data_IF_935318008678
#
_entry.id   IF_935318008678
#
_cell.length_a   1.000
_cell.length_b   1.000
_cell.length_c   1.000
_cell.angle_alpha   90.00
_cell.angle_beta   90.00
_cell.angle_gamma   90.00
#
_symmetry.space_group_name_H-M   'P 1'
#
loop_
_entity.id
_entity.type
_entity.pdbx_description
1 polymer ?
#
# COMPACT_ATOMS: atom_id res chain seq x y z
N UNK A 1 15.62 3.34 26.56
CA UNK A 1 15.37 3.30 24.85
C UNK A 1 14.34 4.31 24.75
N UNK A 2 14.47 5.65 24.07
CA UNK A 2 13.60 6.37 23.18
C UNK A 2 13.85 7.23 21.39
N UNK A 3 12.91 7.29 20.96
CA UNK A 3 13.10 8.14 20.08
C UNK A 3 12.29 9.29 20.02
N UNK A 4 12.22 9.83 18.65
CA UNK A 4 11.69 11.79 18.49
C UNK A 4 11.15 11.37 16.96
N UNK A 5 9.92 10.75 16.59
CA UNK A 5 9.19 10.38 15.24
C UNK A 5 8.70 11.33 14.79
N UNK A 6 8.35 11.57 13.67
CA UNK A 6 7.86 12.97 12.86
C UNK A 6 6.26 12.14 12.58
N UNK A 7 5.42 12.51 12.95
CA UNK A 7 3.95 11.85 11.80
C UNK A 7 3.30 13.36 11.88
N UNK A 8 2.35 13.20 10.98
CA UNK A 8 0.87 14.33 11.14
C UNK A 8 1.40 15.52 11.03
N UNK A 9 2.57 15.84 10.48
CA UNK A 9 3.28 17.22 10.74
C UNK A 9 3.84 18.08 12.25
N UNK A 10 3.85 16.84 13.30
CA UNK A 10 3.98 16.95 14.46
C UNK A 10 5.31 16.24 14.80
N UNK A 11 5.79 16.29 16.06
CA UNK A 11 6.94 15.58 16.44
C UNK A 11 6.34 14.62 17.72
N UNK A 12 6.71 13.63 18.28
CA UNK A 12 6.12 13.14 19.18
C UNK A 12 8.03 11.96 19.93
N UNK A 13 7.94 12.35 21.42
CA UNK A 13 8.66 11.57 21.61
C UNK A 13 8.27 10.53 22.49
N UNK A 14 8.76 9.37 21.98
CA UNK A 14 8.05 8.06 22.26
C UNK A 14 9.07 6.97 22.83
N UNK A 15 8.59 5.91 23.70
CA UNK A 15 9.92 5.04 24.17
C UNK A 15 8.68 3.64 23.89
N UNK A 16 8.70 2.36 24.05
CA UNK A 16 8.18 1.06 24.16
C UNK A 16 7.14 1.26 24.68
N UNK A 17 5.72 0.47 24.49
CA UNK A 17 5.05 0.66 25.44
C UNK A 17 3.92 1.83 25.82
N UNK A 18 4.18 3.08 25.41
CA UNK A 18 3.80 4.60 25.34
C UNK A 18 2.34 4.11 24.25
N UNK A 19 1.37 4.71 24.59
CA UNK A 19 0.22 4.72 23.89
C UNK A 19 0.37 6.43 23.48
N UNK A 20 -0.31 6.29 22.12
CA UNK A 20 -0.33 8.05 21.65
C UNK A 20 -1.45 7.82 20.53
N UNK A 21 -1.49 9.27 21.03
CA UNK A 21 -2.97 10.03 20.06
C UNK A 21 -2.62 10.57 18.67
N UNK A 22 -2.28 9.97 17.32
CA UNK A 22 -2.05 10.18 16.25
C UNK A 22 -2.90 11.14 15.02
N UNK A 23 -2.80 11.39 14.22
CA UNK A 23 -3.66 12.28 13.10
C UNK A 23 -4.14 10.75 12.59
N UNK A 24 -5.20 10.99 11.53
CA UNK A 24 -5.92 9.54 11.32
C UNK A 24 -4.64 9.13 10.26
N UNK A 25 -4.50 7.58 10.44
CA UNK A 25 -3.57 6.42 9.47
C UNK A 25 -4.58 6.08 8.65
N UNK A 26 -3.80 5.56 7.51
CA UNK A 26 -4.59 4.28 6.39
C UNK A 26 -4.33 3.02 7.38
N UNK A 27 -4.74 2.95 8.02
CA UNK A 27 -4.40 1.29 8.90
C UNK A 27 -5.76 0.72 9.56
N UNK A 28 -5.99 -0.23 9.60
CA UNK A 28 -7.11 -0.99 10.33
C UNK A 28 -6.70 -1.25 12.14
N UNK A 29 -7.47 -1.70 12.66
CA UNK A 29 -7.41 -1.80 14.29
C UNK A 29 -6.58 -3.02 14.35
N UNK A 30 -5.71 -3.53 15.16
CA UNK A 30 -4.68 -4.50 15.00
C UNK A 30 -3.71 -4.22 14.57
N UNK A 31 -3.91 -3.43 13.01
CA UNK A 31 -2.42 -3.85 12.30
C UNK A 31 -1.28 -3.25 12.96
N UNK A 32 -0.36 -3.79 12.56
CA UNK A 32 1.22 -2.86 12.93
C UNK A 32 1.96 -2.53 12.07
N UNK A 33 2.32 -0.85 12.09
CA UNK A 33 2.40 -0.21 11.58
C UNK A 33 3.98 0.40 11.57
N UNK A 34 4.79 1.01 10.70
CA UNK A 34 5.97 1.21 10.96
C UNK A 34 6.25 2.94 10.50
N UNK A 35 6.40 3.67 11.56
CA UNK A 35 7.16 5.54 11.26
C UNK A 35 8.53 5.06 11.13
N UNK A 36 8.68 5.78 9.40
CA UNK A 36 10.32 5.79 9.30
C UNK A 36 11.07 7.31 9.37
N UNK A 37 9.91 8.47 9.60
CA UNK A 37 10.49 9.69 9.54
C UNK A 37 11.04 9.61 11.47
N UNK A 38 12.41 9.21 11.80
CA UNK A 38 12.95 9.39 12.77
C UNK A 38 13.54 10.29 12.86
N UNK A 39 13.95 11.13 13.61
CA UNK A 39 14.88 12.37 13.84
C UNK A 39 15.46 12.48 14.91
N UNK A 40 15.54 11.26 15.87
CA UNK A 40 17.02 11.12 17.13
C UNK A 40 16.35 9.91 17.87
N UNK A 41 17.39 9.21 17.70
CA UNK A 41 17.41 7.73 18.93
C UNK A 41 18.12 7.99 19.82
N UNK A 42 17.23 8.00 21.26
CA UNK A 42 17.95 8.46 22.42
C UNK A 42 17.92 7.24 23.13
N UNK A 43 19.15 6.80 23.75
CA UNK A 43 19.46 6.52 24.85
C UNK A 43 20.94 6.28 25.68
N UNK A 44 21.69 5.45 25.89
CA UNK A 44 23.30 5.82 26.25
C UNK A 44 24.04 6.95 25.42
N UNK A 45 23.86 6.04 24.10
CA UNK A 45 24.78 6.87 22.79
C UNK A 45 23.31 7.33 22.14
N UNK A 46 22.96 8.77 22.07
CA UNK A 46 22.10 9.55 22.02
C UNK A 46 22.67 9.59 20.39
N UNK A 47 21.84 9.35 19.46
CA UNK A 47 21.90 10.21 17.60
C UNK A 47 21.09 10.51 17.33
N UNK A 48 21.36 11.78 16.56
CA UNK A 48 20.41 12.52 16.03
C UNK A 48 20.51 12.77 14.44
N UNK A 49 19.49 12.49 13.95
CA UNK A 49 19.61 12.47 12.57
C UNK A 49 19.85 13.69 12.00
N UNK A 50 19.85 13.47 10.79
CA UNK A 50 19.69 14.94 9.51
C UNK A 50 19.82 14.76 8.07
N UNK A 51 18.42 15.62 7.87
CA UNK A 51 17.49 16.01 9.07
C UNK A 51 16.54 14.60 9.89
N UNK A 52 16.70 13.07 9.35
CA UNK A 52 16.71 11.85 9.51
C UNK A 52 17.78 11.04 10.06
N UNK A 53 17.51 9.68 11.12
CA UNK A 53 18.21 8.74 11.22
C UNK A 53 18.11 7.82 10.26
N UNK A 54 19.15 7.69 9.49
CA UNK A 54 18.61 6.45 8.51
C UNK A 54 18.53 4.92 8.83
N UNK A 55 17.67 4.14 8.30
CA UNK A 55 17.40 3.03 8.81
C UNK A 55 16.98 2.86 9.68
N UNK A 56 16.30 3.97 10.74
CA UNK A 56 15.54 4.16 12.19
C UNK A 56 14.30 3.81 11.41
N UNK A 57 13.45 2.93 12.90
CA UNK A 57 12.25 2.99 12.11
C UNK A 57 11.43 3.03 13.88
N UNK A 58 10.71 3.40 13.83
CA UNK A 58 9.34 3.28 15.25
C UNK A 58 8.46 1.94 14.67
N UNK A 59 8.19 1.01 15.15
CA UNK A 59 6.74 0.04 15.04
C UNK A 59 6.18 0.31 16.29
N UNK A 60 4.88 0.42 15.65
CA UNK A 60 3.37 0.49 16.73
C UNK A 60 2.10 -0.37 16.15
N UNK A 61 1.01 -0.94 16.94
CA UNK A 61 0.62 -1.04 16.90
C UNK A 61 -0.89 -0.62 17.03
N UNK A 62 -1.77 -0.69 15.82
CA UNK A 62 -3.18 0.11 15.62
C UNK A 62 -3.91 -0.42 16.74
N UNK A 63 -4.15 0.40 17.99
CA UNK A 63 -5.33 0.11 19.28
C UNK A 63 -6.88 0.59 17.93
N UNK A 64 -7.00 1.18 18.07
CA UNK A 64 -8.19 1.46 16.76
C UNK A 64 -8.54 2.90 16.88
N UNK A 65 -9.72 3.38 15.85
CA UNK A 65 -9.52 4.61 15.63
C UNK A 65 -10.59 5.63 16.04
N UNK A 66 -10.34 6.65 17.24
CA UNK A 66 -11.38 7.30 17.95
C UNK A 66 -11.51 9.11 17.40
N UNK A 67 -12.99 9.23 17.65
CA UNK A 67 -13.48 10.61 17.63
C UNK A 67 -12.50 11.15 18.90
N UNK A 68 -11.87 12.62 18.40
CA UNK A 68 -11.53 13.31 19.29
C UNK A 68 -12.83 13.94 20.23
N UNK A 69 -12.54 14.67 21.10
CA UNK A 69 -13.19 15.91 22.01
C UNK A 69 -14.05 16.67 21.36
N UNK A 70 -15.35 17.10 21.26
CA UNK A 70 -16.00 17.99 20.44
C UNK A 70 -15.99 19.61 20.63
N UNK A 71 -15.13 20.15 19.71
CA UNK A 71 -14.77 21.55 19.65
C UNK A 71 -15.92 22.07 19.17
N UNK A 72 -16.57 23.09 19.83
CA UNK A 72 -17.46 24.23 19.14
C UNK A 72 -16.90 25.28 18.86
N UNK A 73 -16.78 25.43 17.47
CA UNK A 73 -16.92 26.35 16.44
C UNK A 73 -17.84 27.36 16.52
N UNK A 74 -17.75 28.65 17.06
CA UNK A 74 -19.72 29.75 17.06
C UNK A 74 -18.98 31.06 16.50
N UNK A 75 -19.45 31.54 15.74
CA UNK A 75 -19.10 32.41 15.35
C UNK A 75 -20.52 33.37 15.05
N UNK A 76 -20.18 34.78 15.44
CA UNK A 76 -21.32 35.29 15.36
C UNK A 76 -20.78 36.91 14.92
N UNK A 77 -21.48 37.62 13.99
CA UNK A 77 -21.36 38.86 13.99
C UNK A 77 -22.13 40.05 14.78
N UNK A 78 -21.52 40.82 15.31
CA UNK A 78 -22.59 41.72 15.78
C UNK A 78 -23.47 42.69 14.87
N UNK A 79 -24.84 42.89 15.85
CA UNK A 79 -25.90 43.50 15.19
C UNK A 79 -26.05 42.80 13.61
N UNK A 80 -25.96 41.72 13.40
CA UNK A 80 -26.46 40.72 12.39
C UNK A 80 -27.46 39.36 13.03
N UNK A 81 -28.44 39.79 12.89
CA UNK A 81 -29.27 38.78 13.87
C UNK A 81 -29.17 37.44 13.18
N UNK A 82 -28.97 37.08 11.94
CA UNK A 82 -29.20 35.58 11.08
C UNK A 82 -27.32 35.27 11.01
N UNK A 83 -26.68 36.18 11.65
CA UNK A 83 -25.32 35.70 11.05
C UNK A 83 -24.71 34.91 12.39
N UNK A 84 -25.42 34.04 13.10
CA UNK A 84 -25.05 33.07 14.15
C UNK A 84 -24.84 31.61 13.68
N UNK A 85 -23.63 31.42 13.65
CA UNK A 85 -23.30 29.78 13.43
C UNK A 85 -22.22 29.17 14.53
N UNK A 86 -23.15 27.94 14.56
CA UNK A 86 -22.40 27.03 15.69
C UNK A 86 -22.21 25.50 14.74
N UNK A 87 -21.06 25.13 14.69
CA UNK A 87 -20.85 24.05 13.84
C UNK A 87 -19.83 23.54 15.11
N UNK A 88 -19.97 21.99 15.31
CA UNK A 88 -19.16 21.18 15.91
C UNK A 88 -18.00 20.61 15.24
N UNK A 89 -16.87 20.21 15.76
CA UNK A 89 -15.51 19.44 14.96
C UNK A 89 -15.64 18.55 15.62
N UNK A 90 -15.39 17.20 15.19
CA UNK A 90 -14.38 15.87 16.08
C UNK A 90 -13.20 15.75 15.09
N UNK A 91 -12.19 15.70 15.74
CA UNK A 91 -10.52 15.46 15.38
C UNK A 91 -11.08 13.74 15.13
N UNK A 92 -10.78 13.25 13.92
CA UNK A 92 -10.30 11.72 13.81
C UNK A 92 -8.76 11.41 13.75
N UNK A 93 -9.00 10.62 15.23
CA UNK A 93 -7.65 9.92 15.87
C UNK A 93 -7.46 8.87 15.42
N UNK A 94 -6.22 8.12 15.32
CA UNK A 94 -5.49 6.90 15.51
C UNK A 94 -4.51 7.07 17.02
N UNK A 95 -5.30 5.71 17.76
CA UNK A 95 -4.44 5.59 19.12
C UNK A 95 -3.44 4.22 18.86
N UNK A 96 -2.40 4.35 18.95
CA UNK A 96 -1.14 3.66 18.46
C UNK A 96 -0.59 3.56 20.17
N UNK A 97 -0.10 2.16 20.24
CA UNK A 97 0.98 1.66 21.29
C UNK A 97 1.86 1.21 20.50
N UNK A 98 3.19 2.17 21.02
CA UNK A 98 4.56 1.82 20.44
C UNK A 98 5.11 0.05 20.51
N UNK A 99 5.62 -0.47 19.90
CA UNK A 99 5.83 -1.80 20.41
C UNK A 99 7.54 -2.04 20.39
N UNK A 100 8.09 -1.70 19.37
CA UNK A 100 9.65 -1.12 19.14
C UNK A 100 9.95 -0.02 18.62
N UNK A 101 11.43 0.06 19.01
CA UNK A 101 12.26 1.21 18.26
C UNK A 101 13.59 0.37 17.30
N UNK A 102 13.29 0.28 16.08
CA UNK A 102 14.53 -0.38 15.35
C UNK A 102 15.81 0.87 15.07
N UNK A 103 16.78 1.00 15.49
CA UNK A 103 17.91 1.81 15.18
C UNK A 103 18.22 2.13 14.16
N UNK A 104 18.59 0.72 13.04
CA UNK A 104 19.15 0.51 11.65
C UNK A 104 18.43 -0.37 11.41
N UNK A 105 18.18 -0.86 10.07
CA UNK A 105 17.32 -1.76 8.72
C UNK A 105 15.88 -1.57 9.56
N UNK A 106 15.40 -0.65 9.36
CA UNK A 106 13.73 -0.48 9.89
C UNK A 106 13.10 -0.78 8.06
N UNK A 107 13.76 -0.86 6.95
CA UNK A 107 13.10 -0.79 5.79
C UNK A 107 13.05 -2.08 5.43
N UNK A 108 13.72 -3.22 5.81
CA UNK A 108 13.95 -4.82 5.30
C UNK A 108 12.77 -5.42 6.32
N UNK A 109 11.81 -4.83 7.00
CA UNK A 109 11.11 -5.53 8.79
C UNK A 109 9.76 -5.78 7.54
N UNK A 110 9.30 -5.59 6.43
CA UNK A 110 8.30 -5.99 5.86
C UNK A 110 6.72 -5.38 6.43
N UNK A 111 6.87 -4.26 7.36
CA UNK A 111 6.18 -3.80 8.23
C UNK A 111 5.44 -2.86 6.96
N UNK A 112 4.04 -2.46 7.51
CA UNK A 112 3.30 -1.58 6.60
C UNK A 112 3.73 -0.14 7.20
N UNK A 113 3.75 0.79 6.14
CA UNK A 113 4.49 1.92 6.40
C UNK A 113 3.12 2.56 6.72
N UNK A 114 3.30 3.65 8.00
CA UNK A 114 2.33 4.12 8.49
C UNK A 114 2.10 5.77 7.31
N UNK A 115 0.90 5.84 6.66
CA UNK A 115 0.72 6.84 5.87
C UNK A 115 -0.59 6.98 6.12
N UNK A 116 -0.65 8.89 6.16
CA UNK A 116 -1.82 9.18 6.72
C UNK A 116 -2.73 9.49 5.65
N UNK A 117 -4.16 8.92 5.93
CA UNK A 117 -5.04 8.65 4.85
C UNK A 117 -5.70 9.57 3.97
N UNK A 118 -5.30 10.67 3.79
CA UNK A 118 -5.57 12.12 3.19
C UNK A 118 -4.53 11.76 2.25
N UNK A 119 -2.95 11.46 2.35
CA UNK A 119 -1.63 11.08 1.77
C UNK A 119 -2.41 9.98 1.01
N UNK A 120 -3.12 8.77 1.17
CA UNK A 120 -3.70 7.87 0.57
C UNK A 120 -4.72 8.46 -0.71
N UNK A 121 -5.95 9.02 -0.08
CA UNK A 121 -6.37 9.72 -0.94
C UNK A 121 -6.08 10.87 -1.87
N UNK A 122 -4.98 10.90 -1.58
CA UNK A 122 -4.25 12.31 -2.60
C UNK A 122 -3.86 11.64 -3.74
N UNK A 123 -2.87 10.50 -3.28
CA UNK A 123 -2.38 9.60 -4.13
C UNK A 123 -3.19 8.57 -4.68
N UNK A 124 -4.67 8.10 -4.62
CA UNK A 124 -5.10 7.51 -5.15
C UNK A 124 -6.47 7.91 -5.96
N UNK A 125 -6.61 9.62 -5.52
CA UNK A 125 -7.12 10.44 -6.88
C UNK A 125 -6.13 11.10 -7.85
N UNK A 126 -4.85 10.85 -7.92
CA UNK A 126 -4.09 11.28 -8.70
C UNK A 126 -3.68 10.13 -9.91
N UNK A 127 -4.06 9.10 -9.31
CA UNK A 127 -3.66 7.93 -9.68
C UNK A 127 -4.87 7.62 -10.65
N UNK A 128 -6.34 8.04 -10.61
CA UNK A 128 -7.30 7.61 -10.92
C UNK A 128 -7.66 8.84 -11.98
N UNK A 129 -6.86 10.12 -11.87
CA UNK A 129 -7.18 11.15 -12.56
C UNK A 129 -6.32 10.92 -13.44
N UNK A 130 -5.01 10.13 -13.51
CA UNK A 130 -4.16 9.61 -14.80
C UNK A 130 -4.81 8.96 -15.45
N UNK A 131 -5.84 7.76 -14.97
CA UNK A 131 -6.42 6.66 -15.82
C UNK A 131 -7.37 7.22 -16.54
N UNK A 132 -8.35 8.43 -16.60
CA UNK A 132 -9.20 8.51 -17.14
C UNK A 132 -9.67 9.08 -18.75
N UNK A 133 -9.27 8.44 -19.95
CA UNK A 133 -9.75 9.27 -21.07
C UNK A 133 -10.64 10.15 -20.80
N UNK A 134 -11.07 11.50 -20.99
CA UNK A 134 -12.13 12.19 -20.76
C UNK A 134 -13.27 11.61 -21.25
N UNK A 135 -14.16 12.25 -19.98
CA UNK A 135 -15.78 12.19 -20.65
C UNK A 135 -16.55 13.54 -19.47
N UNK A 136 -17.14 13.94 -20.43
CA UNK A 136 -17.90 15.13 -19.95
C UNK A 136 -19.27 14.81 -19.25
N UNK A 137 -19.80 15.42 -18.12
CA UNK A 137 -21.09 15.67 -16.93
C UNK A 137 -21.76 15.17 -17.60
N UNK A 138 -22.97 14.51 -16.97
CA UNK A 138 -24.33 13.95 -16.65
C UNK A 138 -24.68 12.95 -16.09
N UNK A 139 -25.34 13.37 -15.01
CA UNK A 139 -26.71 12.80 -14.69
C UNK A 139 -26.34 11.67 -13.69
N UNK A 140 -27.03 12.02 -12.71
CA UNK A 140 -27.46 10.78 -11.21
C UNK A 140 -28.34 9.95 -11.48
N UNK A 141 -28.20 8.83 -10.43
CA UNK A 141 -29.58 8.11 -9.84
C UNK A 141 -29.59 6.54 -9.92
N UNK A 142 -29.50 5.80 -9.22
CA UNK A 142 -30.08 4.68 -8.89
C UNK A 142 -28.93 3.39 -9.08
N UNK A 143 -28.40 2.89 -8.02
CA UNK A 143 -27.90 1.51 -7.92
C UNK A 143 -27.69 1.30 -6.84
N UNK A 144 -27.70 1.80 -5.90
CA UNK A 144 -27.63 1.52 -4.24
C UNK A 144 -28.07 0.38 -3.94
N UNK A 145 -29.41 -0.19 -4.22
CA UNK A 145 -29.93 -1.35 -3.44
C UNK A 145 -29.65 -2.74 -4.28
N UNK A 146 -28.69 -3.01 -5.36
CA UNK A 146 -28.48 -4.18 -5.41
C UNK A 146 -26.81 -5.04 -5.45
N UNK A 147 -25.92 -3.98 -5.46
CA UNK A 147 -24.46 -4.03 -4.80
C UNK A 147 -24.06 -5.06 -3.63
N UNK A 148 -25.12 -4.56 -2.52
CA UNK A 148 -24.65 -4.87 -1.50
C UNK A 148 -24.91 -6.84 -1.06
N UNK A 149 -25.89 -7.03 -2.00
CA UNK A 149 -25.46 -9.20 -2.32
C UNK A 149 -24.82 -9.39 -2.86
N UNK A 150 -23.96 -8.69 -3.49
CA UNK A 150 -23.09 -9.54 -4.93
C UNK A 150 -21.56 -9.50 -4.00
N UNK A 151 -21.55 -8.02 -3.18
CA UNK A 151 -20.04 -8.09 -2.59
C UNK A 151 -19.93 -8.87 -1.33
N UNK A 152 -21.26 -9.36 -0.90
CA UNK A 152 -21.10 -10.70 0.22
C UNK A 152 -20.58 -11.99 -0.07
N UNK A 153 -20.74 -12.43 -2.03
CA UNK A 153 -20.14 -13.64 -2.11
C UNK A 153 -18.56 -13.75 -2.51
N UNK A 154 -18.02 -12.25 -3.17
CA UNK A 154 -16.69 -12.06 -3.36
C UNK A 154 -15.69 -11.50 -2.29
N UNK A 155 -16.52 -11.50 -1.01
CA UNK A 155 -15.65 -11.19 0.51
C UNK A 155 -15.09 -12.56 0.96
N UNK A 156 -15.95 -13.71 0.13
CA UNK A 156 -15.01 -14.87 0.70
C UNK A 156 -13.89 -15.71 0.08
N UNK A 157 -13.27 -14.99 -1.01
CA UNK A 157 -12.36 -15.78 -1.58
C UNK A 157 -11.34 -15.18 -2.05
N UNK A 158 -10.45 -14.28 -0.90
CA UNK A 158 -8.90 -13.26 -1.17
C UNK A 158 -8.57 -13.55 0.01
N UNK A 159 -7.67 -14.69 -0.11
CA UNK A 159 -7.04 -14.91 0.88
C UNK A 159 -5.39 -14.32 0.26
N UNK A 160 -4.29 -14.05 0.91
CA UNK A 160 -3.03 -13.50 0.74
C UNK A 160 -2.42 -14.67 -0.28
N UNK A 161 -2.20 -13.55 -1.44
CA UNK A 161 -1.88 -15.03 -2.64
C UNK A 161 -0.57 -15.27 -2.06
N UNK A 162 -0.70 -16.90 -2.21
CA UNK A 162 0.38 -18.00 -2.14
C UNK A 162 1.55 -17.57 -2.90
N UNK A 163 2.90 -17.55 -2.29
CA UNK A 163 3.94 -17.70 -3.85
C UNK A 163 3.62 -19.01 -4.64
N UNK A 164 3.43 -18.21 -5.83
CA UNK A 164 3.16 -20.11 -6.80
C UNK A 164 3.99 -20.79 -7.33
N UNK A 165 3.62 -22.13 -6.86
CA UNK A 165 4.59 -23.51 -6.72
C UNK A 165 5.51 -23.20 -7.58
N UNK A 166 5.21 -22.91 -9.09
CA UNK A 166 5.73 -22.99 -10.25
C UNK A 166 7.10 -22.16 -10.54
N UNK A 167 7.41 -21.09 -9.79
CA UNK A 167 8.71 -20.03 -9.31
C UNK A 167 9.69 -20.97 -8.99
N UNK A 168 11.04 -20.97 -9.98
CA UNK A 168 11.79 -21.49 -9.96
C UNK A 168 12.82 -20.64 -9.24
N UNK A 169 13.76 -21.12 -8.30
CA UNK A 169 14.81 -20.32 -7.24
C UNK A 169 16.21 -20.07 -8.05
N UNK A 170 16.29 -20.67 -9.58
CA UNK A 170 17.64 -20.90 -10.68
C UNK A 170 16.80 -21.11 -11.37
N UNK A 171 17.58 -20.96 -12.78
CA UNK A 171 17.33 -21.40 -13.84
C UNK A 171 17.05 -23.01 -14.29
N UNK A 172 16.60 -24.31 -15.06
CA UNK A 172 16.13 -25.44 -14.89
C UNK A 172 17.38 -25.44 -16.13
N UNK A 173 18.07 -26.88 -15.66
CA UNK A 173 19.27 -27.56 -16.52
C UNK A 173 19.12 -27.62 -17.86
N UNK A 174 17.57 -27.58 -18.37
CA UNK A 174 17.42 -27.52 -19.81
C UNK A 174 17.60 -25.75 -20.45
N UNK A 175 18.11 -25.05 -20.29
CA UNK A 175 18.54 -23.93 -20.62
C UNK A 175 17.22 -22.93 -20.49
N UNK A 176 17.75 -21.67 -20.27
CA UNK A 176 16.55 -20.36 -20.10
C UNK A 176 15.92 -20.26 -21.47
N UNK A 177 14.97 -20.01 -21.76
CA UNK A 177 13.78 -19.49 -23.19
C UNK A 177 14.10 -17.92 -23.07
N UNK A 178 14.41 -17.70 -24.73
CA UNK A 178 14.45 -16.11 -25.14
C UNK A 178 12.97 -15.40 -24.54
N UNK A 179 12.26 -15.32 -23.11
CA UNK A 179 10.97 -14.67 -23.05
C UNK A 179 11.02 -13.31 -24.20
N UNK A 180 12.18 -12.20 -24.47
CA UNK A 180 11.88 -11.58 -25.70
C UNK A 180 10.81 -12.10 -26.63
N UNK A 181 10.84 -12.87 -27.06
CA UNK A 181 10.02 -13.53 -28.20
C UNK A 181 8.41 -13.01 -27.47
N UNK A 182 8.02 -12.98 -26.18
CA UNK A 182 6.17 -12.44 -26.20
C UNK A 182 6.89 -10.81 -26.48
N UNK A 183 5.65 -10.25 -26.87
CA UNK A 183 4.88 -8.96 -27.30
C UNK A 183 4.98 -8.08 -26.25
N UNK A 184 5.69 -7.05 -25.68
CA UNK A 184 5.65 -6.54 -24.70
C UNK A 184 6.67 -7.05 -23.64
N UNK A 185 7.32 -8.20 -23.25
CA UNK A 185 8.31 -8.64 -22.91
C UNK A 185 10.15 -8.06 -23.92
N UNK A 186 10.58 -7.23 -23.09
CA UNK A 186 11.68 -6.48 -23.60
C UNK A 186 12.84 -6.92 -22.07
N UNK A 187 14.32 -6.61 -22.61
CA UNK A 187 15.11 -6.98 -22.26
C UNK A 187 15.34 -7.03 -20.52
N UNK A 188 14.82 -5.53 -20.14
CA UNK A 188 14.59 -5.37 -18.55
C UNK A 188 13.41 -5.87 -17.99
N UNK A 189 12.69 -6.77 -18.83
CA UNK A 189 11.55 -7.20 -18.24
C UNK A 189 11.81 -9.06 -18.36
N UNK A 190 12.65 -9.45 -19.14
CA UNK A 190 12.87 -10.21 -18.86
C UNK A 190 14.43 -10.61 -17.58
N UNK A 191 15.04 -10.06 -17.26
CA UNK A 191 15.75 -9.57 -16.39
C UNK A 191 14.67 -9.96 -14.85
N UNK A 192 14.21 -8.89 -14.82
CA UNK A 192 12.69 -9.31 -13.90
C UNK A 192 11.95 -10.27 -13.52
N UNK A 193 11.66 -10.79 -14.77
CA UNK A 193 10.86 -11.97 -14.87
C UNK A 193 12.05 -13.34 -14.03
N UNK A 194 13.26 -13.17 -14.76
CA UNK A 194 14.15 -14.16 -14.01
C UNK A 194 14.50 -13.91 -12.65
N UNK A 195 14.60 -12.72 -12.29
CA UNK A 195 14.39 -12.65 -10.99
C UNK A 195 13.91 -12.60 -9.64
N UNK A 196 12.46 -13.08 -10.47
CA UNK A 196 11.13 -13.41 -9.63
C UNK A 196 11.30 -14.89 -9.71
N UNK A 197 11.81 -15.87 -11.12
CA UNK A 197 11.83 -17.10 -11.18
C UNK A 197 11.45 -17.97 -12.40
N UNK A 198 10.99 -16.80 -13.27
CA UNK A 198 10.35 -17.31 -15.04
C UNK A 198 11.50 -16.94 -15.57
N UNK A 199 12.49 -18.19 -16.22
CA UNK A 199 12.95 -18.72 -16.91
C UNK A 199 12.66 -19.03 -18.22
N UNK A 200 11.35 -20.04 -18.54
CA UNK A 200 10.50 -20.52 -19.35
C UNK A 200 9.07 -20.05 -19.99
N UNK A 201 9.17 -20.65 -21.37
CA UNK A 201 7.80 -20.45 -22.01
C UNK A 201 6.64 -21.30 -21.34
N UNK A 202 7.01 -22.55 -20.70
CA UNK A 202 6.10 -23.42 -20.25
C UNK A 202 5.47 -23.01 -19.12
N UNK A 203 6.90 -21.84 -18.14
CA UNK A 203 6.10 -22.06 -16.76
C UNK A 203 4.51 -20.33 -17.30
N UNK A 204 5.19 -19.77 -18.39
CA UNK A 204 4.35 -18.92 -18.89
C UNK A 204 2.97 -18.85 -19.32
N UNK A 205 3.16 -20.32 -19.89
CA UNK A 205 1.94 -21.19 -20.35
C UNK A 205 1.03 -21.47 -19.54
N UNK A 206 1.82 -22.02 -18.29
CA UNK A 206 0.66 -22.73 -17.47
C UNK A 206 0.16 -22.21 -16.10
N UNK A 207 0.57 -20.52 -16.55
CA UNK A 207 -0.13 -19.54 -15.39
C UNK A 207 -1.90 -19.72 -15.07
N UNK A 208 -2.29 -20.05 -13.98
CA UNK A 208 -3.39 -20.00 -14.12
C UNK A 208 -3.90 -18.32 -13.79
N UNK A 209 -5.15 -17.85 -14.02
CA UNK A 209 -5.78 -16.37 -13.62
C UNK A 209 -5.04 -15.82 -12.51
N UNK A 210 -4.78 -16.70 -11.16
CA UNK A 210 -4.75 -16.33 -9.88
C UNK A 210 -2.98 -16.06 -9.94
N UNK A 211 -2.32 -16.74 -10.85
CA UNK A 211 -1.33 -16.27 -10.77
C UNK A 211 -0.52 -15.09 -11.83
N UNK A 212 -1.31 -15.25 -12.80
CA UNK A 212 -1.51 -13.64 -13.46
C UNK A 212 -1.43 -12.59 -13.15
N UNK A 213 -2.63 -12.83 -11.98
CA UNK A 213 -2.93 -11.55 -11.23
C UNK A 213 -1.94 -11.50 -9.95
N UNK A 214 -1.22 -12.25 -9.33
CA UNK A 214 0.06 -12.13 -8.86
C UNK A 214 1.21 -12.07 -9.72
N UNK A 215 1.08 -12.28 -10.41
CA UNK A 215 2.76 -11.61 -11.37
C UNK A 215 2.25 -9.81 -11.82
N UNK A 216 1.12 -10.14 -12.11
CA UNK A 216 0.95 -8.72 -12.56
C UNK A 216 1.23 -7.67 -11.45
N UNK A 217 0.67 -7.66 -10.49
CA UNK A 217 0.67 -6.75 -8.78
C UNK A 217 2.06 -6.58 -8.91
N UNK A 218 2.83 -7.70 -8.62
CA UNK A 218 4.56 -8.20 -8.14
C UNK A 218 4.88 -6.91 -9.07
N UNK A 219 4.88 -7.41 -10.55
CA UNK A 219 5.48 -6.69 -11.91
C UNK A 219 4.75 -4.99 -11.95
N UNK A 220 3.97 -4.71 -11.22
CA UNK A 220 3.14 -3.78 -11.44
C UNK A 220 2.61 -3.32 -12.95
N UNK A 221 2.17 -4.80 -13.66
CA UNK A 221 1.82 -4.35 -14.85
C UNK A 221 0.55 -4.29 -15.20
N UNK A 222 -0.39 -3.80 -14.63
CA UNK A 222 -1.52 -2.93 -14.55
C UNK A 222 -2.69 -4.13 -15.44
N UNK A 223 -2.93 -5.15 -15.76
CA UNK A 223 -3.35 -6.24 -16.37
C UNK A 223 -2.68 -6.39 -17.90
N UNK A 224 -1.73 -6.34 -18.08
CA UNK A 224 -0.76 -6.00 -19.43
C UNK A 224 -0.53 -7.62 -19.57
N UNK A 225 -0.57 -8.33 -18.87
CA UNK A 225 -0.42 -10.32 -18.86
C UNK A 225 -1.59 -10.68 -20.02
N UNK A 226 -2.60 -10.26 -19.54
CA UNK A 226 -3.69 -10.34 -20.53
C UNK A 226 -4.41 -9.36 -21.26
N UNK A 227 -3.63 -8.46 -21.43
CA UNK A 227 -4.15 -7.39 -22.52
C UNK A 227 -3.18 -8.13 -23.78
N UNK A 228 -2.09 -8.05 -23.40
CA UNK A 228 -1.03 -8.65 -24.31
C UNK A 228 -1.08 -10.33 -24.75
N UNK A 229 -2.00 -10.46 -24.09
CA UNK A 229 -1.84 -12.20 -24.68
C UNK A 229 -0.65 -12.70 -24.15
N UNK A 230 -0.37 -12.93 -23.02
CA UNK A 230 1.15 -13.45 -23.13
C UNK A 230 1.44 -15.26 -22.80
N UNK A 231 -0.20 -15.90 -22.36
CA UNK A 231 -0.27 -16.89 -22.13
C UNK A 231 -0.38 -17.80 -23.44
N UNK A 232 -1.12 -16.99 -24.46
CA UNK A 232 -1.17 -18.01 -25.67
C UNK A 232 -0.08 -17.59 -26.68
N UNK A 233 0.68 -16.80 -26.51
CA UNK A 233 1.55 -16.38 -27.12
C UNK A 233 3.20 -17.24 -26.75
N UNK A 234 3.13 -17.70 -24.95
CA UNK A 234 3.81 -19.09 -24.83
C UNK A 234 3.40 -19.98 -24.86
N UNK A 235 2.26 -20.10 -24.86
CA UNK A 235 1.73 -21.94 -25.43
C UNK A 235 2.55 -22.20 -26.78
N UNK A 236 2.07 -20.84 -28.09
CA UNK A 236 2.72 -20.93 -29.17
C UNK A 236 4.26 -21.13 -29.38
N UNK A 237 5.16 -20.66 -28.83
CA UNK A 237 6.79 -20.34 -28.56
C UNK A 237 6.85 -21.65 -27.99
N UNK A 238 6.39 -22.16 -27.11
CA UNK A 238 6.63 -23.94 -26.51
C UNK A 238 6.05 -24.63 -27.40
N UNK A 239 5.32 -24.76 -27.70
CA UNK A 239 4.87 -25.79 -29.27
C UNK A 239 5.81 -25.78 -30.13
N UNK A 240 6.63 -24.52 -30.72
CA UNK A 240 7.55 -24.61 -31.74
C UNK A 240 8.76 -24.67 -31.13
N UNK A 241 9.08 -25.09 -29.62
CA UNK A 241 10.27 -25.64 -29.16
C UNK A 241 10.50 -27.18 -29.54
N UNK A 242 9.32 -28.20 -29.29
CA UNK A 242 8.86 -29.18 -29.60
C UNK A 242 9.27 -29.67 -31.13
#
# INVERSE_FOLDING_TARGET
>A
MYAVMKTGGKQYRVSPGDVLRLEKLAADEGETVQFNDVLMVGGDSPTVGTPFVDGAAVQAEVLGQIKGEKVINFVRRRRKHSSKRTKGHRQHLTVVRVTEIVKSGGLSTGVKVALGAAAVAATGAAIAAAAAPGRTRKAAGRVETRAEEAVGAVRAAVGDGERPANLLDAAPQGGADDLKRISGVGPKLEEKLNDVGVYTFAQIAAWSPEEVAYMDDRLSFKGRIERDGWIDQAKQYDAEKE
#
